data_IF_678317932204
#
_entry.id   IF_678317932204
#
_cell.length_a   1.000
_cell.length_b   1.000
_cell.length_c   1.000
_cell.angle_alpha   90.00
_cell.angle_beta   90.00
_cell.angle_gamma   90.00
#
_symmetry.space_group_name_H-M   'P 1'
#
loop_
_entity.id
_entity.type
_entity.pdbx_description
1 polymer ?
#
# COMPACT_ATOMS: atom_id res chain seq x y z
N UNK A 1 -9.49 -8.70 -14.20
CA UNK A 1 -8.98 -10.00 -12.61
C UNK A 1 -9.22 -11.11 -12.40
N UNK A 2 -8.16 -12.29 -12.06
CA UNK A 2 -8.61 -13.43 -12.54
C UNK A 2 -9.65 -13.94 -11.55
N UNK A 3 -10.46 -14.94 -11.50
CA UNK A 3 -11.86 -15.24 -11.43
C UNK A 3 -11.15 -16.01 -10.08
N UNK A 4 -12.18 -15.97 -8.98
CA UNK A 4 -11.67 -15.99 -7.72
C UNK A 4 -12.82 -16.83 -7.25
N UNK A 5 -12.66 -18.01 -6.50
CA UNK A 5 -13.82 -18.57 -6.15
C UNK A 5 -14.02 -17.90 -4.50
N UNK A 6 -14.86 -18.68 -3.27
CA UNK A 6 -15.22 -18.17 -2.25
C UNK A 6 -14.12 -18.91 -0.97
N UNK A 7 -13.56 -19.88 -1.36
CA UNK A 7 -12.81 -20.64 -1.16
C UNK A 7 -12.05 -20.41 -1.17
N UNK A 8 -11.14 -20.15 -2.62
CA UNK A 8 -10.13 -19.27 -2.60
C UNK A 8 -9.51 -17.86 -1.82
N UNK A 9 -10.70 -17.21 -1.56
CA UNK A 9 -10.59 -16.10 -1.19
C UNK A 9 -10.32 -16.09 0.58
N UNK A 10 -11.26 -17.35 0.88
CA UNK A 10 -11.27 -17.47 2.05
C UNK A 10 -9.77 -17.93 3.09
N UNK A 11 -9.28 -18.96 1.80
CA UNK A 11 -8.01 -19.19 1.99
C UNK A 11 -6.74 -18.59 1.69
N UNK A 12 -6.77 -17.33 1.36
CA UNK A 12 -5.91 -16.47 1.11
C UNK A 12 -6.04 -15.55 2.20
N UNK A 13 -6.88 -15.11 3.26
CA UNK A 13 -7.75 -14.41 4.40
C UNK A 13 -6.84 -15.04 5.98
N UNK A 14 -7.02 -16.59 5.36
CA UNK A 14 -6.73 -17.60 6.82
C UNK A 14 -5.13 -17.34 7.14
N UNK A 15 -3.90 -17.23 6.27
CA UNK A 15 -2.83 -16.96 6.95
C UNK A 15 -2.73 -15.90 7.41
N UNK A 16 -3.33 -14.85 7.17
CA UNK A 16 -3.03 -13.44 7.64
C UNK A 16 -4.21 -13.16 9.07
N UNK A 17 -4.84 -14.14 9.15
CA UNK A 17 -5.72 -14.37 11.32
C UNK A 17 -4.73 -14.72 11.32
N UNK A 18 -3.58 -15.94 11.15
CA UNK A 18 -2.59 -16.48 11.70
C UNK A 18 -1.72 -15.46 12.58
N UNK A 19 -1.78 -14.68 11.38
CA UNK A 19 -0.52 -13.56 11.44
C UNK A 19 -0.93 -12.82 12.66
N UNK A 20 -1.99 -11.73 12.18
CA UNK A 20 -2.26 -11.11 13.24
C UNK A 20 -2.57 -11.87 14.97
N UNK A 21 -2.70 -13.15 15.18
CA UNK A 21 -2.29 -13.47 16.68
C UNK A 21 -1.21 -13.33 16.91
N UNK A 22 -0.12 -13.67 16.20
CA UNK A 22 1.52 -13.01 16.12
C UNK A 22 2.23 -11.44 16.60
N UNK A 23 1.21 -10.60 15.89
CA UNK A 23 0.49 -9.18 15.93
C UNK A 23 0.17 -8.78 16.79
N UNK A 24 -0.43 -9.64 18.11
CA UNK A 24 -1.26 -9.58 19.30
C UNK A 24 -0.22 -9.72 20.34
N UNK A 25 0.35 -10.81 20.36
CA UNK A 25 1.74 -10.94 20.90
C UNK A 25 2.92 -10.37 21.12
N UNK A 26 3.33 -9.65 19.51
CA UNK A 26 4.47 -8.76 19.85
C UNK A 26 4.07 -7.50 20.04
N UNK A 27 2.69 -6.94 20.03
CA UNK A 27 1.91 -5.99 20.11
C UNK A 27 1.58 -5.94 21.52
N UNK A 28 1.31 -6.83 22.35
CA UNK A 28 1.05 -6.65 23.73
C UNK A 28 1.97 -5.22 24.45
N UNK A 29 3.13 -4.76 24.36
CA UNK A 29 3.28 -3.41 25.12
C UNK A 29 3.33 -2.17 24.41
N UNK A 30 2.61 -2.39 23.47
CA UNK A 30 2.59 -1.33 22.03
C UNK A 30 1.23 -1.43 22.14
N UNK A 31 0.23 -1.14 22.70
CA UNK A 31 -1.41 -1.62 22.11
C UNK A 31 -2.15 -1.69 22.85
N UNK A 32 -2.91 -0.58 23.24
CA UNK A 32 -4.17 -0.63 24.25
C UNK A 32 -5.01 -1.64 23.94
N UNK A 33 -6.01 -2.16 25.43
CA UNK A 33 -6.70 -3.37 25.24
C UNK A 33 -7.57 -2.94 24.52
N UNK A 34 -8.17 -1.84 24.05
CA UNK A 34 -9.41 -1.57 22.76
C UNK A 34 -8.40 -1.83 21.40
N UNK A 35 -7.27 -1.32 21.25
CA UNK A 35 -6.55 -1.77 20.56
C UNK A 35 -6.58 -3.24 19.93
N UNK A 36 -6.08 -3.77 20.81
CA UNK A 36 -5.72 -5.55 20.79
C UNK A 36 -7.31 -6.28 20.62
N UNK A 37 -8.67 -5.54 21.22
CA UNK A 37 -9.78 -6.25 21.04
C UNK A 37 -10.18 -5.99 19.75
N UNK A 38 -9.89 -4.49 19.28
CA UNK A 38 -10.10 -4.14 17.71
C UNK A 38 -9.66 -5.60 16.70
N UNK A 39 -8.01 -5.29 16.82
CA UNK A 39 -7.17 -6.33 16.13
C UNK A 39 -7.30 -7.69 16.02
N UNK A 40 -7.76 -8.01 17.14
CA UNK A 40 -8.65 -8.89 17.26
C UNK A 40 -10.01 -9.60 16.63
N UNK A 41 -10.90 -8.70 16.73
CA UNK A 41 -12.41 -8.86 16.13
C UNK A 41 -11.80 -8.62 14.37
N UNK A 42 -10.35 -8.19 13.81
CA UNK A 42 -10.62 -7.78 12.21
C UNK A 42 -10.64 -8.39 11.65
N UNK A 43 -12.19 -8.70 10.80
CA UNK A 43 -12.25 -9.90 9.30
C UNK A 43 -12.58 -11.17 10.45
N UNK A 44 -12.85 -11.02 11.53
CA UNK A 44 -13.60 -12.58 11.97
C UNK A 44 -14.86 -12.73 11.24
N UNK A 45 -15.88 -11.20 11.07
CA UNK A 45 -17.04 -11.57 10.08
C UNK A 45 -16.91 -11.49 8.86
N UNK A 46 -17.66 -12.03 7.65
CA UNK A 46 -17.32 -11.77 6.41
C UNK A 46 -18.63 -12.02 5.85
N UNK A 47 -19.55 -11.35 4.56
CA UNK A 47 -20.06 -11.13 3.27
C UNK A 47 -19.94 -10.95 2.24
N UNK A 48 -20.15 -12.59 1.57
CA UNK A 48 -19.68 -12.27 0.48
C UNK A 48 -20.87 -12.42 -0.85
N UNK A 49 -20.77 -12.42 -1.87
CA UNK A 49 -21.62 -12.39 -3.04
C UNK A 49 -20.60 -13.09 -4.11
N UNK A 50 -21.48 -14.35 -4.59
CA UNK A 50 -21.30 -15.09 -5.53
C UNK A 50 -21.85 -15.38 -6.62
N UNK A 51 -21.11 -16.04 -7.80
CA UNK A 51 -21.90 -15.91 -9.26
C UNK A 51 -22.49 -17.30 -9.37
N UNK A 52 -23.43 -17.43 -10.39
CA UNK A 52 -24.44 -18.44 -10.01
C UNK A 52 -23.46 -19.77 -10.53
N UNK A 53 -22.19 -19.39 -11.30
CA UNK A 53 -21.50 -20.31 -11.67
C UNK A 53 -20.56 -21.29 -10.52
N UNK A 54 -20.47 -20.43 -9.19
CA UNK A 54 -20.02 -20.29 -7.98
C UNK A 54 -18.44 -20.01 -8.33
N UNK A 55 -17.96 -19.54 -9.90
CA UNK A 55 -16.86 -19.31 -10.06
C UNK A 55 -15.63 -17.83 -9.68
N UNK A 56 -16.71 -16.72 -9.58
CA UNK A 56 -16.30 -15.82 -8.97
C UNK A 56 -17.16 -15.51 -7.87
N UNK A 57 -16.29 -14.84 -6.51
CA UNK A 57 -16.70 -14.22 -5.63
C UNK A 57 -15.87 -13.09 -4.77
N UNK A 58 -16.42 -12.44 -4.20
CA UNK A 58 -16.62 -10.56 -3.98
C UNK A 58 -16.91 -10.92 -2.43
N UNK A 59 -15.58 -10.07 -1.56
CA UNK A 59 -16.24 -9.88 -0.22
C UNK A 59 -17.21 -8.38 -0.46
N UNK A 60 -17.92 -8.16 0.05
CA UNK A 60 -18.69 -7.13 0.29
C UNK A 60 -19.05 -6.57 1.50
N UNK A 61 -18.88 -7.17 2.71
CA UNK A 61 -18.72 -6.56 3.81
C UNK A 61 -17.61 -7.05 4.99
N UNK A 62 -16.87 -6.62 5.83
CA UNK A 62 -15.81 -7.35 6.40
C UNK A 62 -15.91 -6.20 7.76
N UNK A 63 -16.00 -6.89 9.12
CA UNK A 63 -15.27 -5.81 10.30
C UNK A 63 -13.63 -5.91 10.36
N UNK A 64 -13.21 -4.55 9.60
CA UNK A 64 -12.01 -3.92 9.89
C UNK A 64 -11.56 -2.85 11.25
N UNK A 65 -10.52 -3.49 11.56
CA UNK A 65 -9.97 -2.32 12.74
C UNK A 65 -8.83 -1.33 12.76
N UNK A 66 -8.91 -1.14 11.18
CA UNK A 66 -7.92 -0.15 10.61
C UNK A 66 -6.40 0.28 10.96
N UNK A 67 -6.21 -0.47 11.89
CA UNK A 67 -4.98 -0.62 12.78
C UNK A 67 -3.85 -0.54 11.59
N UNK A 68 -2.69 0.01 11.22
CA UNK A 68 -1.29 0.14 10.25
C UNK A 68 -0.76 -0.88 10.27
N UNK A 69 -0.78 -1.67 11.57
CA UNK A 69 -0.09 -3.03 11.54
C UNK A 69 -0.68 -4.08 11.34
N UNK A 70 -2.48 -4.47 11.23
CA UNK A 70 -3.34 -5.44 11.22
C UNK A 70 -2.58 -5.92 9.42
N UNK A 71 -2.30 -7.34 9.69
CA UNK A 71 -2.03 -7.62 8.31
C UNK A 71 -2.96 -8.41 7.17
N UNK A 72 -4.26 -8.09 7.67
CA UNK A 72 -5.53 -7.89 6.96
C UNK A 72 -5.91 -6.52 6.69
N UNK A 73 -5.86 -5.38 7.27
CA UNK A 73 -6.43 -3.70 6.66
C UNK A 73 -5.24 -3.65 5.94
N UNK A 74 -3.73 -3.99 6.08
CA UNK A 74 -3.01 -3.59 5.33
C UNK A 74 -2.89 -4.22 3.79
N UNK A 75 -2.74 -5.44 3.90
CA UNK A 75 -3.03 -6.04 3.12
C UNK A 75 -4.76 -5.30 1.72
N UNK A 76 -5.57 -4.94 2.86
CA UNK A 76 -6.79 -4.49 1.85
C UNK A 76 -6.41 -3.07 1.43
N UNK A 77 -5.53 -2.20 2.29
CA UNK A 77 -5.57 -0.89 1.95
C UNK A 77 -4.35 -0.89 0.79
N UNK A 78 -3.17 -1.51 0.42
CA UNK A 78 -2.03 -2.19 -0.29
C UNK A 78 -3.20 -2.19 -1.66
N UNK A 79 -4.13 -3.33 -1.89
CA UNK A 79 -4.98 -3.59 -2.99
C UNK A 79 -5.64 -2.27 -3.47
N UNK A 80 -6.04 -1.71 -2.50
CA UNK A 80 -7.36 -0.53 -2.60
C UNK A 80 -6.22 1.12 -3.19
N UNK A 81 -4.91 0.95 -2.64
CA UNK A 81 -3.89 1.97 -3.20
C UNK A 81 -3.62 1.54 -4.51
N UNK A 82 -3.10 0.43 -4.82
CA UNK A 82 -2.39 -0.30 -6.17
C UNK A 82 -3.39 0.41 -7.24
N UNK A 83 -4.99 -0.19 -7.04
CA UNK A 83 -5.40 0.02 -7.86
C UNK A 83 -5.91 1.39 -7.81
N UNK A 84 -6.10 2.44 -7.19
CA UNK A 84 -6.18 3.62 -7.47
C UNK A 84 -4.97 4.37 -8.38
N UNK A 85 -4.24 4.14 -8.16
CA UNK A 85 -2.96 4.36 -8.68
C UNK A 85 -2.54 3.92 -10.45
N UNK A 86 -3.35 3.03 -10.29
CA UNK A 86 -3.01 2.46 -11.56
C UNK A 86 -3.97 3.73 -12.76
N UNK A 87 -4.96 3.94 -12.07
CA UNK A 87 -6.15 4.55 -12.21
C UNK A 87 -5.71 6.05 -12.70
N UNK A 88 -4.67 6.52 -11.64
CA UNK A 88 -4.33 7.97 -11.86
C UNK A 88 -3.16 7.63 -12.72
N UNK A 89 -2.72 6.80 -13.16
CA UNK A 89 -1.88 6.76 -14.63
C UNK A 89 -2.18 6.44 -15.74
N UNK A 90 -3.18 5.79 -15.54
CA UNK A 90 -3.62 5.92 -17.10
C UNK A 90 -4.60 7.12 -17.66
N UNK A 91 -5.10 7.89 -16.57
CA UNK A 91 -5.71 9.54 -16.70
C UNK A 91 -4.53 10.18 -16.81
N UNK A 92 -2.85 9.98 -16.38
CA UNK A 92 -1.58 10.36 -16.79
C UNK A 92 -1.49 10.55 -18.11
N UNK A 93 -1.33 9.28 -18.19
CA UNK A 93 -1.06 9.09 -19.47
C UNK A 93 -1.93 9.04 -20.89
N UNK A 94 -3.35 9.85 -20.59
CA UNK A 94 -3.79 10.28 -22.02
C UNK A 94 -3.61 11.13 -21.98
N UNK A 95 -2.82 11.98 -21.23
CA UNK A 95 -2.36 13.43 -21.55
C UNK A 95 -0.95 13.52 -21.64
N UNK A 96 -0.47 12.43 -21.92
CA UNK A 96 0.88 12.07 -22.68
C UNK A 96 2.28 12.60 -21.00
N UNK A 97 1.92 12.55 -20.29
CA UNK A 97 2.93 12.74 -19.19
C UNK A 97 4.06 11.34 -19.24
N UNK A 98 4.93 11.83 -19.33
CA UNK A 98 6.04 10.96 -18.99
C UNK A 98 6.31 10.46 -17.45
N UNK A 99 7.27 9.55 -16.80
CA UNK A 99 7.58 9.20 -14.98
C UNK A 99 8.67 8.92 -15.30
N UNK A 100 9.51 9.14 -14.10
CA UNK A 100 10.44 8.70 -13.93
C UNK A 100 10.58 7.71 -12.29
N UNK A 101 10.91 6.64 -12.28
CA UNK A 101 11.06 6.17 -11.01
C UNK A 101 12.71 6.32 -10.08
N UNK A 102 12.67 7.27 -9.08
CA UNK A 102 13.85 7.97 -8.39
C UNK A 102 13.79 6.71 -7.19
N UNK A 103 15.09 6.10 -6.84
CA UNK A 103 15.28 5.54 -5.18
C UNK A 103 16.19 6.44 -4.80
N UNK A 104 15.74 6.80 -3.96
CA UNK A 104 16.78 7.26 -2.88
C UNK A 104 17.05 6.77 -1.42
N UNK A 105 18.29 6.47 -1.32
CA UNK A 105 18.82 5.41 -0.22
C UNK A 105 19.67 6.26 0.09
N UNK A 106 20.17 5.70 1.49
CA UNK A 106 21.15 6.22 2.55
C UNK A 106 21.96 4.49 3.36
N UNK A 107 23.31 5.16 3.62
CA UNK A 107 23.65 4.15 4.77
C UNK A 107 22.79 3.28 5.68
N UNK A 108 23.07 1.86 5.80
CA UNK A 108 22.10 0.88 6.56
C UNK A 108 22.39 1.75 8.12
N UNK A 109 21.39 1.38 8.89
CA UNK A 109 21.59 2.07 10.09
C UNK A 109 21.10 0.78 10.99
N UNK A 110 21.88 1.06 12.16
CA UNK A 110 21.62 0.03 13.53
C UNK A 110 19.90 0.62 13.97
N UNK A 111 18.94 -0.30 15.05
CA UNK A 111 18.42 -0.36 15.21
C UNK A 111 17.80 0.92 16.10
N UNK A 112 19.00 1.40 17.26
CA UNK A 112 18.60 2.56 17.86
C UNK A 112 18.54 3.63 17.27
N UNK A 113 18.87 4.01 15.91
CA UNK A 113 19.20 5.27 14.89
C UNK A 113 17.88 4.98 14.09
N UNK A 114 17.17 4.17 13.83
CA UNK A 114 16.29 3.72 12.23
C UNK A 114 15.56 5.28 12.40
N UNK A 115 14.47 5.28 13.72
CA UNK A 115 13.49 6.26 13.73
C UNK A 115 14.17 7.97 13.31
N UNK A 116 15.40 7.58 13.55
CA UNK A 116 16.40 9.33 13.45
C UNK A 116 16.58 9.62 12.05
N UNK A 117 16.96 8.35 11.89
CA UNK A 117 17.06 8.28 10.61
C UNK A 117 16.82 8.74 9.23
N UNK A 118 15.17 8.26 9.16
CA UNK A 118 13.97 8.29 9.23
C UNK A 118 13.42 9.66 8.89
N UNK A 119 13.78 10.17 10.19
CA UNK A 119 13.23 11.89 10.41
C UNK A 119 14.18 12.70 9.48
N UNK A 120 15.54 12.65 9.53
CA UNK A 120 16.44 13.15 8.22
C UNK A 120 16.39 12.77 7.05
N UNK A 121 15.56 11.59 6.63
CA UNK A 121 15.35 11.54 5.23
C UNK A 121 14.23 12.47 4.72
N UNK A 122 13.29 12.40 5.78
CA UNK A 122 12.06 13.26 5.33
C UNK A 122 12.81 14.79 5.05
N UNK A 123 13.34 15.15 6.42
CA UNK A 123 13.94 16.89 6.12
C UNK A 123 14.65 16.66 5.04
N UNK A 124 15.76 15.76 4.07
CA UNK A 124 16.03 15.78 3.02
C UNK A 124 15.53 16.18 2.25
N UNK A 125 14.24 15.03 2.12
CA UNK A 125 13.27 14.94 0.64
C UNK A 125 12.66 16.50 1.13
N UNK A 126 12.44 17.20 2.41
CA UNK A 126 11.81 18.54 1.88
C UNK A 126 13.04 19.49 1.37
N UNK A 127 14.11 18.88 1.33
CA UNK A 127 14.93 20.08 0.81
C UNK A 127 15.08 19.69 -0.75
N UNK A 128 14.80 18.70 -1.00
CA UNK A 128 14.93 18.20 -2.23
C UNK A 128 13.72 18.25 -3.33
N UNK A 129 12.45 18.51 -2.71
CA UNK A 129 11.27 18.88 -3.43
C UNK A 129 11.70 20.34 -3.61
N UNK A 130 12.34 21.53 -3.03
CA UNK A 130 12.58 22.55 -2.89
C UNK A 130 13.27 23.07 -4.00
N UNK A 131 14.15 22.32 -4.07
CA UNK A 131 15.22 22.51 -5.69
C UNK A 131 14.94 22.98 -6.60
N UNK A 132 15.63 23.87 -7.31
CA UNK A 132 14.83 24.85 -8.37
C UNK A 132 14.63 23.33 -10.05
N UNK A 133 15.68 22.53 -9.84
CA UNK A 133 16.10 21.70 -10.77
C UNK A 133 14.97 20.68 -10.96
N UNK A 134 14.44 19.93 -9.43
CA UNK A 134 13.06 19.22 -9.02
C UNK A 134 11.93 19.98 -9.62
N UNK A 135 11.87 21.36 -9.22
CA UNK A 135 10.60 21.57 -9.88
C UNK A 135 10.49 21.94 -11.00
N UNK A 136 11.16 22.46 -11.71
CA UNK A 136 11.54 22.36 -13.45
C UNK A 136 11.03 21.49 -14.23
N UNK A 137 11.31 20.03 -13.78
CA UNK A 137 10.78 18.99 -13.87
C UNK A 137 9.40 18.48 -13.74
N UNK A 138 9.59 18.50 -12.19
CA UNK A 138 8.31 17.72 -11.27
C UNK A 138 6.94 18.33 -11.72
N UNK A 139 5.84 17.39 -11.96
CA UNK A 139 4.34 17.74 -12.00
C UNK A 139 3.81 17.44 -10.73
N UNK A 140 4.59 16.71 -9.93
CA UNK A 140 3.76 15.68 -8.95
C UNK A 140 4.67 14.57 -8.80
N UNK A 141 4.20 13.90 -7.42
CA UNK A 141 5.27 12.86 -7.52
C UNK A 141 4.18 12.03 -6.03
N UNK A 142 4.36 10.56 -6.47
CA UNK A 142 4.04 9.63 -5.42
C UNK A 142 5.41 9.46 -4.37
N UNK A 143 5.31 9.18 -3.15
CA UNK A 143 6.65 8.48 -2.46
C UNK A 143 5.79 7.52 -1.48
N UNK A 144 6.89 6.26 -1.47
CA UNK A 144 6.74 5.55 -0.75
C UNK A 144 8.18 5.20 0.53
N UNK A 145 7.86 4.91 1.55
CA UNK A 145 9.26 5.04 2.29
C UNK A 145 9.19 3.05 2.50
N UNK A 146 10.11 2.68 2.33
CA UNK A 146 10.25 1.35 2.53
C UNK A 146 11.56 1.20 3.41
N UNK A 147 11.51 -0.46 4.53
CA UNK A 147 12.33 -0.03 5.15
C UNK A 147 12.95 -1.64 4.89
N UNK A 148 14.46 -2.20 4.95
CA UNK A 148 14.95 -3.77 5.13
C UNK A 148 15.44 -4.02 6.10
N UNK A 149 14.99 -4.98 6.69
CA UNK A 149 16.03 -5.79 7.86
C UNK A 149 16.86 -6.43 7.64
N UNK A 150 18.34 -6.82 7.74
CA UNK A 150 19.09 -7.78 7.47
C UNK A 150 19.32 -8.15 8.84
N UNK A 151 18.90 -9.54 8.64
CA UNK A 151 18.93 -10.38 9.80
C UNK A 151 20.80 -10.34 9.95
N UNK A 152 21.62 -10.74 9.19
CA UNK A 152 22.95 -11.26 10.02
C UNK A 152 23.95 -10.29 9.49
N UNK A 153 23.50 -9.01 9.45
CA UNK A 153 24.31 -7.58 10.03
C UNK A 153 23.18 -7.57 11.26
N UNK A 154 22.22 -7.41 11.52
CA UNK A 154 21.45 -6.83 12.79
C UNK A 154 21.43 -5.59 12.28
N UNK A 155 21.06 -4.75 10.99
CA UNK A 155 21.04 -3.53 9.99
C UNK A 155 19.89 -3.26 9.29
N UNK A 156 19.00 -2.23 9.60
CA UNK A 156 18.24 -1.36 8.99
C UNK A 156 18.65 -0.86 7.43
N UNK A 157 18.30 -0.51 6.31
CA UNK A 157 18.03 -0.20 5.14
C UNK A 157 17.22 0.88 4.92
N UNK A 158 16.83 1.80 5.54
CA UNK A 158 15.49 3.15 4.80
C UNK A 158 15.70 3.34 3.46
N UNK A 159 14.99 3.41 2.75
CA UNK A 159 14.97 4.42 1.51
C UNK A 159 13.49 4.47 0.83
N UNK A 160 13.49 5.76 0.13
CA UNK A 160 12.53 6.10 -0.25
C UNK A 160 12.32 5.95 -2.02
N UNK A 161 11.33 5.17 -2.30
CA UNK A 161 10.70 5.04 -3.50
C UNK A 161 9.61 6.51 -4.16
N UNK A 162 10.19 6.89 -5.49
CA UNK A 162 9.46 7.91 -5.91
C UNK A 162 9.27 7.88 -7.17
N UNK A 163 7.76 7.72 -7.29
CA UNK A 163 7.49 8.15 -9.31
C UNK A 163 7.06 9.41 -9.06
N UNK A 164 7.44 10.46 -9.75
CA UNK A 164 7.86 11.39 -10.29
C UNK A 164 7.10 11.84 -11.85
N UNK A 165 6.03 12.68 -12.16
CA UNK A 165 5.18 12.66 -13.46
C UNK A 165 6.32 13.67 -13.77
N UNK A 166 6.30 13.44 -15.43
CA UNK A 166 7.62 14.84 -15.83
C UNK A 166 7.08 15.19 -17.37
N UNK A 167 6.83 15.86 -17.49
CA UNK A 167 6.46 16.78 -18.91
C UNK A 167 6.81 15.83 -19.93
N UNK A 168 6.05 16.26 -21.34
CA UNK A 168 6.24 14.95 -22.51
C UNK A 168 7.49 14.92 -22.90
N UNK A 169 7.97 16.07 -22.95
CA UNK A 169 9.21 15.83 -23.47
C UNK A 169 10.77 16.17 -22.63
N UNK A 170 10.48 15.23 -21.67
CA UNK A 170 11.38 15.45 -20.20
C UNK A 170 12.77 14.53 -20.96
N UNK A 171 12.86 13.58 -21.41
CA UNK A 171 13.81 12.56 -21.88
C UNK A 171 14.35 13.60 -23.69
N UNK A 172 14.18 14.24 -24.21
CA UNK A 172 14.44 15.11 -24.72
C UNK A 172 14.80 16.45 -24.60
N UNK A 173 14.48 16.90 -23.53
CA UNK A 173 14.95 18.52 -23.32
C UNK A 173 16.16 18.57 -22.70
N UNK A 174 17.49 18.98 -23.28
CA UNK A 174 18.73 18.57 -22.95
C UNK A 174 19.14 19.69 -21.64
N UNK A 175 18.45 21.06 -21.58
CA UNK A 175 18.44 22.25 -20.58
C UNK A 175 17.81 21.63 -19.25
N UNK A 176 16.51 20.67 -19.10
CA UNK A 176 16.05 20.42 -17.98
C UNK A 176 16.68 18.91 -17.38
N UNK A 177 16.97 18.18 -17.76
CA UNK A 177 16.87 16.35 -17.95
C UNK A 177 18.34 16.55 -16.99
N UNK A 178 17.64 15.47 -15.69
CA UNK A 178 18.71 15.22 -14.53
C UNK A 178 19.16 13.92 -14.73
N UNK A 179 20.52 13.86 -14.80
CA UNK A 179 20.72 12.62 -15.10
C UNK A 179 21.33 11.78 -13.34
N UNK A 180 21.58 10.49 -13.51
CA UNK A 180 21.83 9.83 -12.73
C UNK A 180 22.97 10.34 -11.06
N UNK A 181 23.92 10.81 -11.89
CA UNK A 181 25.12 11.44 -11.56
C UNK A 181 24.70 13.05 -10.50
N UNK A 182 23.60 13.40 -11.47
CA UNK A 182 23.07 15.27 -10.61
C UNK A 182 21.86 14.78 -10.15
N UNK A 183 21.17 13.41 -9.78
CA UNK A 183 20.20 12.95 -8.56
C UNK A 183 21.08 13.18 -7.34
N UNK A 184 22.20 11.99 -7.19
CA UNK A 184 23.01 11.81 -6.20
C UNK A 184 23.21 12.74 -5.53
N UNK A 185 24.13 13.79 -6.62
CA UNK A 185 24.79 15.05 -5.53
C UNK A 185 24.15 16.04 -5.66
N UNK A 186 22.57 16.11 -6.17
CA UNK A 186 21.46 16.69 -5.55
C UNK A 186 21.32 15.98 -3.94
N UNK A 187 21.08 14.82 -3.87
CA UNK A 187 20.48 13.74 -2.48
C UNK A 187 21.50 14.00 -1.44
N UNK A 188 22.86 13.88 -1.75
CA UNK A 188 24.19 14.13 -0.82
C UNK A 188 23.70 15.35 0.28
N UNK A 189 23.56 16.36 -1.38
CA UNK A 189 23.27 17.75 -0.66
C UNK A 189 22.23 18.01 0.39
N UNK A 190 21.39 17.58 -0.25
CA UNK A 190 19.89 17.31 0.92
C UNK A 190 19.99 16.83 2.33
N UNK A 191 20.38 15.32 2.26
CA UNK A 191 21.32 14.86 3.42
C UNK A 191 22.15 14.95 3.68
N UNK A 192 22.73 16.10 3.43
CA UNK A 192 24.22 16.62 4.03
C UNK A 192 25.33 15.27 4.57
N UNK A 193 25.13 14.52 3.76
CA UNK A 193 26.01 13.49 3.61
C UNK A 193 26.59 12.47 2.13
N UNK A 194 27.99 12.85 2.42
CA UNK A 194 29.18 11.98 1.43
C UNK A 194 29.21 10.93 1.61
N UNK A 195 28.60 10.05 2.57
CA UNK A 195 28.84 8.83 1.93
C UNK A 195 28.16 7.80 1.26
N UNK A 196 26.92 8.76 0.98
CA UNK A 196 26.31 8.16 0.47
C UNK A 196 26.52 7.86 -1.21
N UNK A 197 26.65 7.02 -1.64
CA UNK A 197 27.10 5.98 -3.26
C UNK A 197 26.24 5.81 -4.01
N UNK A 198 24.70 5.82 -4.24
CA UNK A 198 23.90 5.40 -4.82
C UNK A 198 22.69 6.14 -4.80
N UNK A 199 22.21 6.45 -5.92
CA UNK A 199 21.01 6.77 -6.55
C UNK A 199 20.55 6.21 -7.34
N UNK A 200 19.57 5.78 -7.73
CA UNK A 200 19.05 5.03 -8.82
C UNK A 200 17.88 5.89 -9.80
N UNK A 201 17.83 6.09 -10.93
CA UNK A 201 16.92 7.02 -11.42
C UNK A 201 16.14 5.97 -12.70
N UNK A 202 15.48 5.82 -13.32
CA UNK A 202 14.94 5.24 -14.74
C UNK A 202 13.58 6.14 -15.31
N UNK A 203 13.28 5.61 -16.28
CA UNK A 203 12.47 6.26 -16.97
C UNK A 203 11.19 5.00 -16.78
N UNK A 204 10.07 5.00 -15.58
CA UNK A 204 9.11 4.38 -15.43
C UNK A 204 8.64 3.07 -16.10
N UNK A 205 8.96 1.85 -15.83
CA UNK A 205 7.81 1.29 -16.33
C UNK A 205 7.40 0.04 -15.38
N UNK A 206 6.33 -0.69 -16.12
CA UNK A 206 5.52 -1.84 -15.42
C UNK A 206 6.19 -2.37 -14.27
N UNK A 207 7.40 -2.92 -14.10
CA UNK A 207 8.24 -3.15 -12.81
C UNK A 207 8.10 -1.96 -11.79
N UNK A 208 8.46 -0.48 -12.12
CA UNK A 208 8.29 0.43 -11.58
C UNK A 208 7.23 1.16 -10.66
N UNK A 209 5.63 0.75 -11.21
CA UNK A 209 4.66 0.87 -10.36
C UNK A 209 4.21 -0.35 -9.75
N UNK A 210 5.14 -1.77 -10.39
CA UNK A 210 5.01 -2.49 -9.05
C UNK A 210 5.41 -2.66 -7.95
N UNK A 211 6.61 -1.82 -7.93
CA UNK A 211 7.42 -1.67 -7.03
C UNK A 211 6.67 -0.68 -5.96
N UNK A 212 6.13 0.30 -6.51
CA UNK A 212 5.14 1.36 -5.26
C UNK A 212 4.06 0.30 -4.78
N UNK A 213 3.77 -0.58 -6.02
CA UNK A 213 2.20 -0.80 -5.26
C UNK A 213 2.41 -2.30 -4.61
N UNK A 214 3.86 -2.87 -4.16
CA UNK A 214 3.99 -4.10 -3.67
C UNK A 214 3.53 -4.06 -1.73
N UNK A 215 3.41 -3.18 -1.57
CA UNK A 215 2.90 -3.46 -0.24
C UNK A 215 2.94 -4.16 0.65
N UNK A 216 2.71 -5.24 0.03
CA UNK A 216 1.81 -6.63 0.63
C UNK A 216 3.35 -7.87 1.26
N UNK A 217 4.40 -7.80 0.83
CA UNK A 217 5.15 -8.70 0.95
C UNK A 217 5.86 -8.42 2.74
N UNK A 218 6.56 -7.24 2.22
CA UNK A 218 7.83 -6.31 2.77
C UNK A 218 7.00 -6.04 4.42
N UNK A 219 6.29 -5.69 4.62
CA UNK A 219 5.57 -4.38 5.29
C UNK A 219 5.29 -5.75 6.66
N UNK A 220 5.25 -6.93 6.31
CA UNK A 220 5.08 -8.13 6.85
C UNK A 220 5.94 -8.85 7.50
N UNK A 221 6.93 -8.89 6.98
CA UNK A 221 8.49 -9.52 7.16
C UNK A 221 8.52 -9.83 8.68
N UNK A 222 8.22 -8.18 9.20
CA UNK A 222 8.85 -7.77 10.67
C UNK A 222 7.68 -8.66 11.39
N UNK A 223 6.74 -9.43 11.20
CA UNK A 223 6.37 -10.34 12.40
C UNK A 223 6.75 -11.50 12.19
N UNK A 224 7.96 -11.69 10.87
CA UNK A 224 8.66 -12.75 11.18
C UNK A 224 10.07 -12.85 12.02
N UNK A 225 10.30 -12.15 12.34
CA UNK A 225 11.44 -11.47 13.09
C UNK A 225 10.89 -11.68 14.42
N UNK A 226 12.33 -11.11 15.47
CA UNK A 226 12.48 -11.40 17.16
C UNK A 226 11.53 -10.13 17.52
N UNK A 227 10.69 -9.52 18.79
CA UNK A 227 10.52 -8.75 19.39
C UNK A 227 10.98 -7.74 19.38
N UNK A 228 12.44 -7.73 19.63
CA UNK A 228 13.47 -6.56 19.32
C UNK A 228 13.10 -5.85 18.33
N UNK A 229 13.24 -6.81 17.02
CA UNK A 229 13.06 -6.19 15.94
C UNK A 229 11.81 -5.97 15.54
N UNK A 230 10.68 -6.14 15.64
CA UNK A 230 9.17 -5.62 16.12
C UNK A 230 8.98 -4.33 16.60
N UNK A 231 9.32 -4.16 17.69
CA UNK A 231 9.73 -2.92 18.71
C UNK A 231 10.45 -1.82 17.93
N UNK A 232 11.81 -2.10 16.71
CA UNK A 232 12.26 -1.06 16.41
C UNK A 232 11.21 -0.57 15.05
N UNK A 233 10.85 -1.31 14.09
CA UNK A 233 9.76 -0.90 13.49
C UNK A 233 8.68 -0.87 13.98
N UNK A 234 8.31 -0.59 15.32
CA UNK A 234 6.88 -0.40 15.60
C UNK A 234 7.29 0.90 15.54
N UNK A 235 8.07 1.44 16.66
CA UNK A 235 8.73 2.97 17.31
C UNK A 235 9.04 3.67 15.83
N UNK A 236 9.89 2.81 14.81
CA UNK A 236 10.30 3.79 13.71
C UNK A 236 9.47 4.54 12.73
N UNK A 237 7.90 3.42 12.67
CA UNK A 237 6.68 3.98 11.84
C UNK A 237 5.58 4.33 12.40
N UNK A 238 5.58 3.89 13.63
CA UNK A 238 4.58 4.79 14.92
C UNK A 238 4.30 6.71 14.11
N UNK A 239 3.27 6.80 13.81
CA UNK A 239 2.46 8.14 13.37
C UNK A 239 2.93 8.85 11.83
N UNK A 240 4.28 7.60 10.88
CA UNK A 240 5.10 8.43 10.43
C UNK A 240 3.95 8.01 8.78
N UNK A 241 4.08 8.82 7.92
CA UNK A 241 3.12 8.34 6.75
C UNK A 241 4.36 7.96 5.63
N UNK A 242 4.03 6.66 5.21
CA UNK A 242 5.34 5.54 4.35
C UNK A 242 4.91 6.12 3.03
N UNK A 243 3.79 6.06 2.63
CA UNK A 243 3.04 6.56 1.15
C UNK A 243 2.25 8.20 1.07
N UNK A 244 2.58 9.23 0.18
CA UNK A 244 2.38 10.58 0.18
C UNK A 244 2.39 10.74 -1.14
N UNK A 245 1.03 11.20 -1.47
CA UNK A 245 1.15 12.16 -2.97
C UNK A 245 1.05 13.74 -2.81
N UNK A 246 1.72 14.15 -3.96
CA UNK A 246 1.84 15.30 -4.23
C UNK A 246 1.62 15.84 -5.55
N UNK A 247 1.54 17.06 -5.69
CA UNK A 247 0.94 17.79 -7.75
C UNK A 247 -0.02 17.10 -8.28
N UNK A 248 -0.17 16.83 -9.63
CA UNK A 248 -1.02 16.45 -10.13
C UNK A 248 -1.34 14.75 -9.64
N UNK A 249 -0.93 13.83 -9.08
CA UNK A 249 -1.02 12.66 -8.25
C UNK A 249 -2.42 12.97 -7.19
N UNK A 250 -1.94 13.85 -6.38
CA UNK A 250 -2.50 14.59 -5.21
C UNK A 250 -4.30 15.38 -5.67
N UNK A 251 -3.99 15.75 -6.89
CA UNK A 251 -5.44 16.45 -7.55
C UNK A 251 -6.17 15.44 -7.79
N UNK A 252 -5.51 14.67 -8.34
CA UNK A 252 -6.32 13.00 -9.71
C UNK A 252 -6.73 12.08 -8.32
N UNK A 253 -6.35 11.86 -7.26
CA UNK A 253 -6.31 11.38 -5.72
C UNK A 253 -7.83 11.91 -5.42
N UNK A 254 -7.60 13.20 -5.33
CA UNK A 254 -9.14 14.16 -4.91
C UNK A 254 -10.08 13.20 -5.59
N UNK A 255 -9.92 13.59 -7.33
CA UNK A 255 -11.09 13.42 -8.06
C UNK A 255 -11.55 11.89 -8.37
N UNK A 256 -10.35 11.26 -7.65
CA UNK A 256 -10.92 9.56 -7.41
C UNK A 256 -11.53 9.12 -6.55
N UNK A 257 -11.36 10.30 -5.66
CA UNK A 257 -12.14 9.94 -3.89
C UNK A 257 -13.74 10.69 -3.97
N UNK A 258 -13.75 11.22 -5.30
CA UNK A 258 -14.87 12.03 -5.15
C UNK A 258 -15.93 11.10 -6.25
N UNK A 259 -15.22 10.32 -6.84
CA UNK A 259 -15.98 9.44 -8.36
C UNK A 259 -16.26 9.79 -9.46
N UNK A 260 -15.29 11.10 -9.47
CA UNK A 260 -15.28 11.47 -10.56
C UNK A 260 -14.14 11.13 -11.92
N UNK A 261 -13.21 9.86 -11.45
CA UNK A 261 -12.87 9.00 -12.48
C UNK A 261 -13.42 8.12 -12.51
N UNK A 262 -14.50 7.69 -12.41
CA UNK A 262 -15.32 6.58 -12.65
C UNK A 262 -15.26 5.59 -13.71
N UNK A 263 -15.50 6.81 -15.22
CA UNK A 263 -15.11 6.08 -16.43
C UNK A 263 -13.43 5.61 -16.55
N UNK A 264 -12.81 5.73 -16.03
CA UNK A 264 -11.53 5.30 -15.87
C UNK A 264 -11.30 3.47 -15.20
N UNK A 265 -12.45 3.34 -14.30
CA UNK A 265 -12.90 1.88 -13.56
C UNK A 265 -13.64 1.08 -14.10
N UNK A 266 -12.77 -0.16 -14.11
CA UNK A 266 -13.51 -1.28 -14.89
C UNK A 266 -14.47 -1.51 -14.74
N UNK A 267 -15.71 -1.68 -15.15
CA UNK A 267 -17.02 -2.28 -14.32
C UNK A 267 -16.91 -3.91 -14.38
N UNK A 268 -17.39 -4.36 -12.87
CA UNK A 268 -17.72 -5.41 -12.19
C UNK A 268 -18.83 -6.03 -13.66
N UNK A 269 -18.78 -6.71 -14.39
CA UNK A 269 -20.20 -7.45 -15.13
C UNK A 269 -20.43 -8.67 -14.61
N UNK A 270 -19.59 -9.26 -13.39
CA UNK A 270 -20.28 -10.05 -12.43
C UNK A 270 -21.50 -10.34 -12.25
N UNK A 271 -22.50 -10.80 -12.72
CA UNK A 271 -23.44 -11.54 -11.98
C UNK A 271 -23.68 -12.28 -10.87
N UNK A 272 -23.50 -11.51 -9.54
CA UNK A 272 -23.68 -12.32 -8.60
C UNK A 272 -24.72 -12.39 -8.01
N UNK A 273 -25.49 -13.74 -7.68
CA UNK A 273 -27.07 -14.40 -7.05
C UNK A 273 -27.00 -14.89 -5.70
N UNK A 274 -25.98 -15.42 -5.17
CA UNK A 274 -25.84 -15.75 -4.05
C UNK A 274 -25.19 -14.90 -2.90
N UNK A 275 -25.41 -14.74 -1.29
CA UNK A 275 -25.05 -13.75 -0.61
C UNK A 275 -24.69 -15.13 0.51
N UNK A 276 -23.09 -15.22 1.05
CA UNK A 276 -22.66 -16.04 2.07
C UNK A 276 -22.18 -15.06 3.55
N UNK A 277 -22.24 -15.41 4.52
CA UNK A 277 -22.00 -15.21 5.92
C UNK A 277 -21.22 -15.55 6.04
N UNK A 278 -19.78 -15.54 7.23
CA UNK A 278 -18.57 -16.20 7.38
C UNK A 278 -18.20 -15.47 8.15
N UNK A 279 -17.65 -16.94 9.27
CA UNK A 279 -17.15 -16.65 10.57
C UNK A 279 -15.64 -17.19 10.87
N UNK A 280 -14.81 -16.99 11.32
CA UNK A 280 -13.65 -17.09 11.82
C UNK A 280 -13.53 -17.93 12.92
N UNK A 281 -12.78 -19.61 12.71
CA UNK A 281 -13.00 -20.24 13.82
C UNK A 281 -11.71 -20.45 13.84
N UNK A 282 -11.59 -19.70 15.03
CA UNK A 282 -9.71 -19.61 15.89
C UNK A 282 -9.52 -20.91 15.99
N UNK A 283 -9.87 -22.11 17.05
CA UNK A 283 -9.44 -23.03 16.88
C UNK A 283 -9.39 -23.99 15.71
N UNK A 284 -9.83 -24.34 14.36
CA UNK A 284 -9.64 -24.39 13.26
C UNK A 284 -8.77 -23.62 12.59
N UNK A 285 -8.28 -21.75 12.89
CA UNK A 285 -7.67 -21.12 11.91
C UNK A 285 -8.23 -21.17 9.97
N UNK A 286 -9.70 -21.50 10.51
CA UNK A 286 -10.19 -21.55 9.55
C UNK A 286 -11.46 -20.70 9.48
N UNK A 287 -12.16 -19.99 8.31
CA UNK A 287 -13.58 -19.29 8.25
C UNK A 287 -14.67 -20.44 7.81
N UNK A 288 -15.72 -20.49 8.41
CA UNK A 288 -16.92 -21.56 8.66
C UNK A 288 -17.95 -20.85 7.94
N UNK A 289 -18.67 -21.10 7.30
CA UNK A 289 -20.01 -20.49 6.49
C UNK A 289 -21.27 -20.85 7.66
N UNK A 290 -21.43 -19.75 7.73
CA UNK A 290 -22.48 -19.47 8.95
C UNK A 290 -24.03 -19.64 8.19
N UNK A 291 -23.72 -19.18 7.31
CA UNK A 291 -25.25 -18.72 6.28
C UNK A 291 -25.26 -18.73 4.60
N UNK A 292 -25.49 -19.37 4.10
CA UNK A 292 -25.54 -19.17 2.29
C UNK A 292 -27.19 -18.98 2.03
N UNK A 293 -27.57 -18.17 0.86
CA UNK A 293 -28.91 -17.95 0.48
C UNK A 293 -29.00 -17.10 -0.81
N UNK A 294 -30.11 -17.24 -1.16
CA UNK A 294 -30.16 -15.95 -2.38
C UNK A 294 -30.58 -15.10 -1.88
N UNK A 295 -30.06 -14.23 -2.88
CA UNK A 295 -29.43 -12.38 -2.54
C UNK A 295 -30.63 -11.97 -2.91
N UNK A 296 -31.05 -11.15 -1.61
CA UNK A 296 -32.78 -10.27 -1.91
C UNK A 296 -32.03 -9.15 -2.69
N UNK A 297 -33.83 -8.62 -3.34
CA UNK A 297 -33.67 -7.59 -4.32
C UNK A 297 -32.52 -6.69 -4.41
N UNK A 298 -33.05 -6.14 -3.20
CA UNK A 298 -31.87 -4.88 -2.69
C UNK A 298 -30.69 -5.33 -2.36
N UNK A 299 -29.85 -6.18 -2.11
CA UNK A 299 -28.86 -6.89 -2.07
C UNK A 299 -28.27 -7.52 -3.55
N UNK A 300 -29.17 -7.87 -4.55
CA UNK A 300 -29.33 -7.66 -5.89
C UNK A 300 -28.79 -6.39 -6.51
N UNK A 301 -29.18 -5.70 -6.48
CA UNK A 301 -29.16 -4.23 -6.85
C UNK A 301 -28.05 -3.62 -6.39
N UNK A 302 -27.91 -3.69 -5.56
CA UNK A 302 -26.49 -3.23 -4.22
C UNK A 302 -24.79 -3.45 -4.87
N UNK A 303 -25.20 -4.49 -4.75
CA UNK A 303 -23.82 -5.34 -5.21
C UNK A 303 -23.65 -5.67 -6.77
N UNK A 304 -24.61 -5.99 -7.24
CA UNK A 304 -24.23 -5.93 -9.16
C UNK A 304 -23.82 -4.58 -9.51
N UNK A 305 -24.27 -3.81 -8.70
CA UNK A 305 -23.72 -2.13 -9.42
C UNK A 305 -22.29 -1.81 -9.05
N UNK A 306 -21.84 -2.70 -8.18
CA UNK A 306 -20.29 -2.07 -7.22
C UNK A 306 -19.31 -1.85 -7.93
N UNK A 307 -18.43 -1.11 -8.22
CA UNK A 307 -17.38 -0.78 -8.71
C UNK A 307 -16.38 -2.07 -8.19
N UNK A 308 -15.36 -2.36 -9.01
CA UNK A 308 -13.94 -3.36 -8.46
C UNK A 308 -13.71 -2.73 -6.90
N UNK A 309 -13.17 -3.54 -6.42
CA UNK A 309 -12.42 -2.82 -5.48
C UNK A 309 -13.01 -2.18 -4.38
N UNK A 310 -14.87 -2.12 -4.52
CA UNK A 310 -15.58 -1.45 -3.56
C UNK A 310 -15.90 -3.18 -2.50
N UNK A 311 -15.80 -2.60 -1.60
CA UNK A 311 -16.20 -3.28 -0.22
C UNK A 311 -16.84 -2.27 1.13
N UNK A 312 -17.97 -2.88 1.64
CA UNK A 312 -18.55 -1.80 2.55
C UNK A 312 -17.39 -2.25 4.21
N UNK A 313 -17.30 -1.36 4.37
CA UNK A 313 -16.15 -1.14 5.83
C UNK A 313 -17.13 -1.28 7.14
N UNK A 314 -17.22 -2.39 7.81
CA UNK A 314 -17.71 -1.92 9.43
C UNK A 314 -16.75 -1.45 10.62
N UNK A 315 -17.00 -0.38 11.18
CA UNK A 315 -16.15 -0.20 12.12
C UNK A 315 -16.74 -0.87 13.62
N UNK A 316 -16.05 -1.11 14.16
CA UNK A 316 -16.47 -1.59 15.36
C UNK A 316 -15.96 -0.69 16.28
#
# INVERSE_FOLDING_TARGET
MSKMSIINLLQKLEPKQVSKETLIEMGISHFTDKTIERINNCATFLQAVTSSDKEQSKIVKANRCMNRFCPICMATKARKEAFMLNIILQVLRTFKFNFIFLTLTVPNVKGDKLAYELDEEYLALKRLIQRKEFKAVSQGYVRKTEITYNQERDDYHPHIHMLIVVKPNYFTDTKNYISQKRWQEIWKSCKRDDSITQVNVKKADASSFYELSKYEAKDFDMLGYSQEVFDVFYKALKGRKTLTYNGKFQELKKLYKANRLDDFKPVDDTQYVDTSFHSFNRSKSKYETSKERKMTKEEFEKFNGMKIMEEEIIEE
#
